data_IF_836029185529
#
_entry.id   IF_836029185529
#
_cell.length_a   1.000
_cell.length_b   1.000
_cell.length_c   1.000
_cell.angle_alpha   90.00
_cell.angle_beta   90.00
_cell.angle_gamma   90.00
#
_symmetry.space_group_name_H-M   'P 1'
#
loop_
_entity.id
_entity.type
_entity.pdbx_description
1 polymer ?
#
# COMPACT_ATOMS: atom_id res chain seq x y z
N UNK A 1 6.57 13.18 -8.38
CA UNK A 1 6.10 12.63 -7.27
C UNK A 1 5.27 14.36 -6.79
N UNK A 2 4.06 14.10 -6.44
CA UNK A 2 2.91 15.07 -5.98
C UNK A 2 2.57 14.87 -4.70
N UNK A 3 1.68 15.60 -4.12
CA UNK A 3 0.73 15.09 -2.91
C UNK A 3 -0.62 16.56 -2.76
N UNK A 4 -1.16 15.37 -2.41
CA UNK A 4 -3.13 15.89 -2.26
C UNK A 4 -3.13 15.95 -0.87
N UNK A 5 -3.52 17.46 -0.74
CA UNK A 5 -4.06 17.52 1.25
C UNK A 5 -5.45 18.48 0.79
N UNK A 6 -6.45 17.75 1.69
CA UNK A 6 -7.58 18.28 1.96
C UNK A 6 -7.51 18.94 3.29
N UNK A 7 -8.27 19.98 3.58
CA UNK A 7 -7.95 20.26 5.19
C UNK A 7 -9.64 20.35 5.34
N UNK A 8 -9.39 20.32 7.21
CA UNK A 8 -10.76 19.79 7.27
C UNK A 8 -12.16 21.26 6.57
N UNK A 9 -11.71 22.00 6.85
CA UNK A 9 -12.87 23.09 5.80
C UNK A 9 -13.37 22.62 4.64
N UNK A 10 -12.68 21.60 4.23
CA UNK A 10 -12.67 21.06 2.96
C UNK A 10 -11.72 21.99 1.68
N UNK A 11 -10.97 22.82 1.98
CA UNK A 11 -9.96 23.40 1.07
C UNK A 11 -8.88 22.10 0.52
N UNK A 12 -8.64 22.28 -0.92
CA UNK A 12 -7.79 21.65 -1.68
C UNK A 12 -6.55 21.88 -1.76
N UNK A 13 -5.45 21.20 -1.44
CA UNK A 13 -4.29 21.60 -2.38
C UNK A 13 -3.25 20.52 -3.04
N UNK A 14 -2.67 20.82 -3.96
CA UNK A 14 -1.89 20.01 -4.63
C UNK A 14 -0.57 20.57 -4.91
N UNK A 15 0.63 20.09 -4.24
CA UNK A 15 1.57 20.33 -4.34
C UNK A 15 2.65 19.42 -5.33
N UNK A 16 3.37 19.70 -6.23
CA UNK A 16 4.50 18.92 -6.70
C UNK A 16 6.01 19.29 -6.31
N UNK A 17 6.43 17.46 -6.30
CA UNK A 17 7.88 17.62 -5.46
C UNK A 17 8.71 17.67 -6.88
N UNK A 18 8.38 16.76 -7.87
CA UNK A 18 9.30 16.68 -9.24
C UNK A 18 7.96 16.09 -10.25
N UNK A 19 8.57 16.24 -11.49
CA UNK A 19 7.71 16.41 -12.35
C UNK A 19 7.02 17.67 -12.41
N UNK A 20 5.54 17.27 -13.53
CA UNK A 20 4.46 17.95 -13.51
C UNK A 20 3.16 17.37 -12.88
N UNK A 21 2.15 17.69 -12.77
CA UNK A 21 0.49 17.27 -12.44
C UNK A 21 -0.23 18.59 -13.45
N UNK A 22 -1.37 17.74 -13.73
CA UNK A 22 -2.31 18.72 -14.58
C UNK A 22 -4.02 18.79 -13.43
N UNK A 23 -3.88 20.19 -12.38
CA UNK A 23 -5.33 19.69 -11.90
C UNK A 23 -6.44 19.90 -12.93
N UNK A 24 -7.30 19.70 -12.69
CA UNK A 24 -8.44 19.68 -13.84
C UNK A 24 -9.75 20.44 -12.64
N UNK A 25 -10.60 21.24 -13.32
CA UNK A 25 -11.79 21.36 -12.71
C UNK A 25 -12.84 21.36 -14.00
N UNK A 26 -14.02 21.70 -13.32
CA UNK A 26 -15.21 21.62 -14.39
C UNK A 26 -15.15 22.56 -15.45
N UNK A 27 -14.45 23.52 -14.96
CA UNK A 27 -14.18 25.10 -15.96
C UNK A 27 -12.81 25.24 -16.40
N UNK A 28 -11.44 24.90 -15.98
CA UNK A 28 -10.78 24.88 -16.68
C UNK A 28 -9.67 23.70 -16.03
N UNK A 29 -8.44 23.76 -17.03
CA UNK A 29 -7.53 23.08 -16.08
C UNK A 29 -5.89 24.13 -16.25
N UNK A 30 -5.22 23.82 -14.57
CA UNK A 30 -4.19 23.96 -13.97
C UNK A 30 -3.08 22.95 -14.54
N UNK A 31 -1.89 23.25 -15.37
CA UNK A 31 -0.62 22.86 -14.72
C UNK A 31 0.35 23.11 -13.69
N UNK A 32 0.64 22.33 -13.00
CA UNK A 32 1.32 23.03 -11.44
C UNK A 32 3.01 21.79 -11.82
N UNK A 33 3.46 23.07 -12.05
CA UNK A 33 5.19 22.51 -12.38
C UNK A 33 5.71 22.10 -11.22
N UNK A 34 7.41 21.37 -10.57
CA UNK A 34 8.24 21.34 -10.46
C UNK A 34 8.26 22.08 -9.09
N UNK A 35 8.12 22.17 -8.10
CA UNK A 35 8.20 23.89 -6.76
C UNK A 35 6.60 24.38 -6.62
N UNK A 36 5.82 23.60 -7.29
CA UNK A 36 4.44 24.62 -7.29
C UNK A 36 4.01 24.23 -6.59
N UNK A 37 2.66 24.71 -5.70
CA UNK A 37 1.45 23.90 -5.34
C UNK A 37 0.49 24.60 -5.98
N UNK A 38 -0.88 23.98 -6.20
CA UNK A 38 -2.01 24.52 -6.38
C UNK A 38 -3.26 24.76 -5.38
N UNK A 39 -3.56 26.03 -5.22
CA UNK A 39 -4.54 25.50 -3.68
C UNK A 39 -6.21 26.07 -4.37
N UNK A 40 -6.90 25.04 -4.23
CA UNK A 40 -8.26 25.51 -4.53
C UNK A 40 -9.15 25.31 -3.11
N UNK A 41 -9.76 26.79 -2.79
CA UNK A 41 -11.09 26.55 -1.86
C UNK A 41 -12.42 25.86 -2.15
N UNK A 42 -12.66 25.18 -1.25
CA UNK A 42 -13.73 24.02 -0.90
C UNK A 42 -15.09 24.82 -2.06
N UNK A 43 -15.32 26.26 -1.56
CA UNK A 43 -16.43 27.18 -2.20
C UNK A 43 -16.30 27.66 -3.62
N UNK A 44 -15.21 27.51 -4.06
CA UNK A 44 -14.89 28.21 -4.86
C UNK A 44 -13.51 27.23 -5.79
N UNK A 45 -13.67 25.84 -6.16
CA UNK A 45 -12.91 25.06 -7.11
C UNK A 45 -11.86 25.45 -7.96
N UNK A 46 -12.94 26.47 -8.78
CA UNK A 46 -12.43 27.17 -9.96
C UNK A 46 -11.74 28.16 -10.00
N UNK A 47 -11.03 28.52 -8.74
CA UNK A 47 -10.81 29.64 -8.32
C UNK A 47 -9.05 28.66 -8.12
N UNK A 48 -8.11 28.80 -8.92
CA UNK A 48 -7.13 27.80 -8.72
C UNK A 48 -5.59 28.58 -8.43
N UNK A 49 -5.55 28.90 -7.32
CA UNK A 49 -4.04 30.02 -6.83
C UNK A 49 -2.93 29.01 -6.91
N UNK A 50 -2.15 29.26 -7.94
CA UNK A 50 -0.79 28.73 -7.69
C UNK A 50 0.34 29.64 -7.06
N UNK A 51 1.02 28.70 -5.86
CA UNK A 51 1.80 29.61 -5.01
C UNK A 51 3.72 28.33 -4.93
N UNK A 52 4.51 29.31 -4.24
CA UNK A 52 5.82 28.32 -4.86
C UNK A 52 5.22 27.13 -3.68
N UNK A 53 6.16 26.14 -3.47
CA UNK A 53 6.12 25.12 -2.68
C UNK A 53 6.87 25.36 -1.41
N UNK A 54 6.58 25.29 -0.15
CA UNK A 54 6.75 25.70 0.91
C UNK A 54 8.07 25.06 1.84
N UNK A 55 8.12 23.30 1.26
CA UNK A 55 9.42 22.86 1.56
C UNK A 55 8.67 21.70 2.40
N UNK A 56 9.33 20.61 2.86
CA UNK A 56 8.63 19.35 3.28
C UNK A 56 8.33 19.55 4.88
N UNK A 57 7.43 18.77 4.73
CA UNK A 57 6.82 18.91 6.75
C UNK A 57 7.12 17.77 6.68
N UNK A 58 6.29 17.23 8.03
CA UNK A 58 6.42 16.19 8.65
C UNK A 58 6.08 14.96 7.91
N UNK A 59 4.69 14.99 7.42
CA UNK A 59 4.20 13.87 6.40
C UNK A 59 5.42 13.70 5.28
N UNK A 60 6.29 14.71 4.74
CA UNK A 60 6.85 14.87 3.48
C UNK A 60 8.08 13.47 3.80
N UNK A 61 8.83 14.35 4.58
CA UNK A 61 9.69 13.66 5.89
C UNK A 61 9.29 12.14 6.17
N UNK A 62 8.46 11.33 6.45
CA UNK A 62 7.63 10.16 6.47
C UNK A 62 7.93 9.60 5.09
N UNK A 63 7.28 10.02 4.34
CA UNK A 63 6.91 9.06 3.07
C UNK A 63 8.61 9.07 2.42
N UNK A 64 9.51 10.45 2.90
CA UNK A 64 10.78 10.35 2.08
C UNK A 64 11.54 9.45 2.50
N UNK A 65 11.57 8.96 3.76
CA UNK A 65 11.73 8.00 4.94
C UNK A 65 11.31 6.56 4.66
N UNK A 66 10.37 6.16 3.95
CA UNK A 66 9.83 5.51 3.49
C UNK A 66 10.27 4.75 1.83
N UNK A 67 10.36 5.82 1.26
CA UNK A 67 11.28 5.72 -0.33
C UNK A 67 12.80 5.08 -0.03
N UNK A 68 13.38 5.76 0.32
CA UNK A 68 14.60 5.70 1.03
C UNK A 68 14.66 3.77 1.50
N UNK A 69 13.86 3.51 2.21
CA UNK A 69 13.66 2.20 2.69
C UNK A 69 13.40 1.30 1.70
N UNK A 70 12.49 1.75 0.84
CA UNK A 70 12.10 0.92 -0.37
C UNK A 70 13.09 0.92 -0.73
N UNK A 71 13.97 1.84 -1.50
CA UNK A 71 15.02 1.83 -2.62
C UNK A 71 16.28 1.12 -1.37
N UNK A 72 16.77 0.85 -0.54
CA UNK A 72 17.38 0.06 0.03
C UNK A 72 16.98 -1.44 0.12
N UNK A 73 15.90 -1.47 0.71
CA UNK A 73 15.53 -3.15 0.66
C UNK A 73 15.70 -3.58 -0.86
N UNK A 74 14.92 -3.05 -2.11
CA UNK A 74 15.31 -3.16 -3.46
C UNK A 74 16.67 -3.47 -3.84
N UNK A 75 17.57 -2.92 -3.54
CA UNK A 75 19.12 -2.65 -4.20
C UNK A 75 19.80 -4.51 -3.58
N UNK A 76 19.35 -4.36 -2.04
CA UNK A 76 19.65 -5.64 -1.42
C UNK A 76 19.39 -7.10 -1.90
N UNK A 77 17.65 -7.08 -2.07
CA UNK A 77 17.08 -8.27 -2.55
C UNK A 77 17.05 -8.37 -4.12
N UNK A 78 17.53 -7.76 -4.86
CA UNK A 78 17.08 -7.82 -6.33
C UNK A 78 18.66 -9.07 -6.94
N UNK A 79 19.39 -8.96 -6.03
CA UNK A 79 20.63 -9.90 -6.82
C UNK A 79 20.00 -11.35 -5.68
N UNK A 80 19.56 -11.24 -4.73
CA UNK A 80 19.23 -13.12 -3.60
C UNK A 80 17.86 -14.05 -4.28
N UNK A 81 17.55 -13.43 -5.58
CA UNK A 81 16.83 -14.24 -6.10
C UNK A 81 15.07 -14.27 -5.84
N UNK A 82 15.30 -14.43 -4.76
CA UNK A 82 14.69 -14.87 -3.70
C UNK A 82 12.54 -14.42 -3.63
N UNK A 83 12.52 -12.86 -4.09
CA UNK A 83 11.79 -12.21 -3.62
C UNK A 83 11.41 -11.79 -5.18
N UNK A 84 11.66 -11.15 -5.90
CA UNK A 84 11.24 -10.78 -7.33
C UNK A 84 10.81 -11.70 -8.36
N UNK A 85 11.50 -12.74 -7.94
CA UNK A 85 10.81 -14.11 -9.35
C UNK A 85 9.48 -14.31 -8.72
N UNK A 86 9.30 -14.14 -7.17
CA UNK A 86 8.06 -14.84 -7.00
C UNK A 86 6.62 -13.43 -6.96
N UNK A 87 7.03 -12.05 -7.32
CA UNK A 87 6.14 -11.52 -7.33
C UNK A 87 6.58 -10.26 -8.33
N UNK A 88 6.03 -10.93 -9.75
CA UNK A 88 5.75 -10.34 -10.91
C UNK A 88 4.89 -8.97 -10.60
N UNK A 89 4.40 -9.04 -9.60
CA UNK A 89 3.43 -8.01 -9.85
C UNK A 89 3.72 -6.39 -8.62
N UNK A 90 3.91 -5.40 -9.53
CA UNK A 90 4.28 -4.06 -8.79
C UNK A 90 3.12 -3.94 -8.45
N UNK A 91 2.03 -4.33 -8.47
CA UNK A 91 0.68 -3.78 -8.21
C UNK A 91 -0.01 -4.02 -7.00
N UNK A 92 0.73 -4.89 -6.00
CA UNK A 92 0.48 -4.58 -4.28
C UNK A 92 1.15 -3.74 -3.69
N UNK A 93 0.30 -2.89 -2.87
CA UNK A 93 1.01 -1.83 -1.96
C UNK A 93 1.31 -2.46 -1.00
N UNK A 94 2.32 -2.00 -0.48
CA UNK A 94 2.82 -2.42 0.80
C UNK A 94 3.99 -3.61 1.01
N UNK A 95 4.08 -4.22 -0.37
CA UNK A 95 4.67 -5.67 -0.04
C UNK A 95 6.35 -5.34 0.48
N UNK A 96 6.95 -4.06 -0.32
CA UNK A 96 8.11 -3.88 0.27
C UNK A 96 8.34 -3.61 1.38
N UNK A 97 7.53 -2.98 2.48
CA UNK A 97 7.35 -2.93 3.76
C UNK A 97 7.65 -4.05 4.59
N UNK A 98 7.14 -5.27 3.56
CA UNK A 98 7.44 -6.65 4.79
C UNK A 98 8.53 -6.93 5.05
N UNK A 99 9.72 -6.51 4.30
CA UNK A 99 10.94 -7.03 4.89
C UNK A 99 11.74 -5.82 5.77
N UNK A 100 10.79 -4.94 6.09
CA UNK A 100 11.42 -4.26 7.50
C UNK A 100 10.74 -5.04 8.89
N UNK A 101 9.69 -5.93 9.12
CA UNK A 101 8.97 -6.33 9.71
C UNK A 101 8.71 -7.45 9.77
N UNK A 102 9.49 -8.28 9.22
CA UNK A 102 9.53 -10.14 8.85
C UNK A 102 10.60 -10.47 8.20
N UNK A 103 10.32 -11.81 7.85
CA UNK A 103 11.41 -12.66 7.04
C UNK A 103 10.75 -13.60 5.86
N UNK A 104 11.01 -13.81 4.66
CA UNK A 104 10.39 -14.60 3.96
C UNK A 104 11.11 -15.82 4.12
N UNK A 105 10.07 -16.75 3.86
CA UNK A 105 11.01 -18.45 3.51
C UNK A 105 10.16 -18.85 2.14
N UNK A 106 10.74 -19.75 1.86
CA UNK A 106 10.51 -20.67 0.36
C UNK A 106 10.47 -21.66 1.19
N UNK A 107 8.97 -21.87 1.48
CA UNK A 107 8.20 -23.31 1.56
C UNK A 107 8.07 -24.25 0.09
N UNK A 108 7.93 -25.43 0.39
CA UNK A 108 7.87 -26.61 -0.10
C UNK A 108 6.30 -26.52 -0.90
N UNK A 109 5.32 -26.36 0.12
CA UNK A 109 3.98 -26.57 -0.07
C UNK A 109 3.46 -25.40 -0.50
N UNK A 110 3.84 -24.30 -0.10
CA UNK A 110 3.05 -23.23 -0.23
C UNK A 110 3.98 -21.74 -0.96
N UNK A 111 5.27 -22.51 -1.63
CA UNK A 111 5.72 -21.48 -2.14
C UNK A 111 6.50 -20.53 -1.41
N UNK A 112 6.52 -19.32 -1.74
CA UNK A 112 7.52 -17.94 -1.12
C UNK A 112 6.02 -17.70 0.11
N UNK A 113 6.33 -17.22 1.61
CA UNK A 113 5.68 -17.19 2.43
C UNK A 113 6.33 -16.41 3.19
N UNK A 114 5.39 -15.39 4.35
CA UNK A 114 6.27 -14.22 4.92
C UNK A 114 6.09 -14.44 6.65
N UNK A 115 6.69 -13.83 6.99
CA UNK A 115 6.83 -14.39 8.43
C UNK A 115 7.09 -13.35 9.33
N UNK A 116 6.12 -12.92 9.99
CA UNK A 116 6.16 -11.25 10.68
C UNK A 116 7.14 -11.38 11.79
N UNK A 117 7.78 -10.85 12.68
CA UNK A 117 8.90 -10.31 13.47
C UNK A 117 8.03 -10.07 14.56
N UNK A 118 7.05 -11.06 15.18
CA UNK A 118 5.95 -10.36 16.60
C UNK A 118 6.13 -11.64 17.77
N UNK A 119 5.32 -10.93 18.51
CA UNK A 119 5.53 -11.83 20.14
C UNK A 119 5.19 -13.47 19.90
N UNK A 120 5.25 -14.20 20.61
CA UNK A 120 4.87 -15.46 20.26
C UNK A 120 3.29 -15.64 20.98
N UNK A 121 2.66 -14.73 21.15
CA UNK A 121 1.09 -14.77 21.43
C UNK A 121 0.80 -13.66 20.32
N UNK A 122 0.69 -13.89 19.44
CA UNK A 122 0.52 -12.84 18.12
C UNK A 122 -0.19 -13.78 17.13
N UNK A 123 -1.09 -13.55 16.98
CA UNK A 123 -2.07 -14.27 15.70
C UNK A 123 -2.79 -13.05 14.69
N UNK A 124 -3.01 -13.42 13.39
CA UNK A 124 -3.52 -12.84 12.61
C UNK A 124 -5.01 -12.29 13.32
N UNK A 125 -5.61 -11.07 12.73
CA UNK A 125 -6.48 -10.35 13.16
C UNK A 125 -6.82 -10.23 14.55
N UNK A 126 -5.69 -10.14 15.41
CA UNK A 126 -5.82 -9.94 16.99
C UNK A 126 -5.12 -8.35 17.69
N UNK A 127 -5.00 -8.04 16.07
CA UNK A 127 -3.99 -6.62 16.69
C UNK A 127 -4.93 -5.31 15.60
N UNK A 128 -6.09 -5.11 15.90
CA UNK A 128 -6.73 -4.20 14.92
C UNK A 128 -8.53 -4.47 14.84
N UNK A 129 -9.20 -3.79 13.91
CA UNK A 129 -10.76 -3.82 14.49
C UNK A 129 -11.44 -4.05 13.32
N UNK A 130 -12.46 -4.55 13.22
CA UNK A 130 -13.56 -4.48 11.65
C UNK A 130 -13.91 -3.51 11.50
N UNK A 131 -14.19 -2.92 10.23
CA UNK A 131 -14.92 -1.84 9.87
C UNK A 131 -15.69 -2.05 9.20
N UNK A 132 -16.85 -1.53 8.66
CA UNK A 132 -17.82 -1.72 7.55
C UNK A 132 -17.29 -0.48 6.27
N UNK A 133 -17.34 -1.51 5.30
CA UNK A 133 -17.60 -0.25 4.40
C UNK A 133 -18.11 -0.08 3.42
N UNK A 134 -19.20 0.18 2.80
CA UNK A 134 -20.45 0.43 1.85
C UNK A 134 -19.73 0.10 0.73
N UNK A 135 -20.05 -1.20 -0.04
CA UNK A 135 -20.01 -1.59 -0.94
C UNK A 135 -18.88 -2.69 -1.22
N UNK A 136 -18.37 -2.87 0.14
CA UNK A 136 -17.14 -3.21 0.07
C UNK A 136 -17.33 -4.47 1.22
N UNK A 137 -18.26 -4.30 2.37
CA UNK A 137 -18.42 -4.90 3.44
C UNK A 137 -17.42 -5.02 4.49
N UNK A 138 -17.28 -5.85 5.32
CA UNK A 138 -16.61 -5.99 6.38
C UNK A 138 -14.67 -5.97 6.36
N UNK A 139 -13.98 -4.82 6.42
CA UNK A 139 -12.53 -5.21 6.54
C UNK A 139 -11.82 -5.26 7.65
N UNK A 140 -10.79 -6.04 7.61
CA UNK A 140 -9.96 -5.89 9.60
C UNK A 140 -9.18 -4.17 8.95
N UNK A 141 -9.30 -3.64 9.52
CA UNK A 141 -8.13 -2.17 9.67
C UNK A 141 -7.12 -2.52 10.91
N UNK A 142 -5.68 -3.21 10.90
CA UNK A 142 -4.70 -3.30 11.33
C UNK A 142 -4.08 -1.80 11.85
N UNK A 143 -3.71 -2.59 13.29
CA UNK A 143 -2.65 -1.25 13.69
C UNK A 143 -1.47 -2.22 13.84
N UNK A 144 -0.96 -2.83 13.11
CA UNK A 144 0.22 -3.43 12.97
C UNK A 144 0.34 -2.97 11.55
N UNK A 145 2.04 -1.30 11.53
CA UNK A 145 1.46 -0.70 10.26
C UNK A 145 2.00 -1.36 8.58
N UNK A 146 2.68 -2.83 8.89
CA UNK A 146 2.93 -3.58 8.17
C UNK A 146 1.80 -4.53 7.19
N UNK A 147 0.29 -3.93 7.70
CA UNK A 147 -0.70 -4.63 7.89
C UNK A 147 -1.42 -4.33 6.75
N UNK A 148 -1.57 -3.85 5.91
CA UNK A 148 -1.81 -3.39 4.63
C UNK A 148 -2.04 -4.57 3.79
N UNK A 149 -0.69 -4.92 3.19
CA UNK A 149 -0.87 -6.18 2.31
C UNK A 149 -1.18 -7.55 2.60
N UNK A 150 -0.50 -7.72 3.93
CA UNK A 150 -1.23 -9.49 4.36
C UNK A 150 -2.65 -9.45 4.93
N UNK A 151 -3.15 -8.52 4.97
CA UNK A 151 -4.65 -8.20 6.00
C UNK A 151 -5.51 -8.11 4.67
N UNK A 152 -5.57 -7.82 3.29
CA UNK A 152 -6.31 -7.41 2.30
C UNK A 152 -5.78 -8.47 1.13
N UNK A 153 -4.76 -9.16 0.93
CA UNK A 153 -4.28 -9.94 0.29
C UNK A 153 -4.11 -11.24 0.66
N UNK A 154 -4.04 -12.60 -0.13
CA UNK A 154 -3.25 -13.96 0.52
C UNK A 154 -4.62 -14.23 1.46
N UNK A 155 -3.26 -15.08 2.04
CA UNK A 155 -3.96 -15.95 3.27
C UNK A 155 -2.78 -15.88 4.29
N UNK A 156 -3.55 -16.38 5.56
CA UNK A 156 -2.58 -16.77 6.62
C UNK A 156 -2.63 -18.33 7.03
N UNK A 157 -1.58 -18.86 7.42
CA UNK A 157 -1.10 -20.48 7.61
C UNK A 157 -0.88 -20.72 8.92
N UNK A 158 -0.97 -21.46 9.77
CA UNK A 158 0.28 -21.87 10.84
C UNK A 158 1.35 -22.56 10.38
N UNK A 159 2.27 -22.46 10.18
CA UNK A 159 3.77 -23.53 9.92
C UNK A 159 4.01 -24.00 11.33
N UNK A 160 4.49 -25.26 11.06
CA UNK A 160 4.84 -25.84 12.55
C UNK A 160 6.64 -25.41 12.54
N UNK A 161 6.97 -25.21 13.47
CA UNK A 161 7.80 -24.17 13.76
C UNK A 161 8.53 -23.12 13.24
N UNK A 162 7.68 -22.32 12.83
CA UNK A 162 7.74 -20.70 12.01
C UNK A 162 6.85 -20.17 12.31
N UNK A 163 5.76 -20.27 13.39
CA UNK A 163 4.40 -19.80 13.54
C UNK A 163 3.59 -19.05 12.30
N UNK A 164 3.12 -18.07 12.83
CA UNK A 164 1.62 -17.68 11.46
C UNK A 164 2.86 -16.74 10.85
N UNK A 165 2.45 -17.83 9.06
CA UNK A 165 3.09 -16.75 7.78
C UNK A 165 2.16 -16.70 7.12
N UNK A 166 1.93 -15.33 6.17
CA UNK A 166 1.43 -14.87 5.15
C UNK A 166 1.91 -15.63 3.94
N UNK A 167 1.02 -15.87 3.16
CA UNK A 167 0.99 -16.55 1.94
C UNK A 167 0.74 -15.96 0.85
N UNK A 168 1.38 -15.01 0.33
CA UNK A 168 0.70 -13.95 -0.61
C UNK A 168 -0.35 -14.51 -1.89
N UNK A 169 -0.16 -15.13 -2.68
CA UNK A 169 -1.02 -16.04 -3.73
C UNK A 169 -0.18 -17.19 -3.51
N UNK A 170 -1.48 -18.35 -4.27
CA UNK A 170 -0.49 -19.82 -4.30
C UNK A 170 -0.56 -19.64 -5.92
N UNK A 171 0.88 -20.19 -6.06
CA UNK A 171 1.29 -20.49 -7.60
C UNK A 171 0.90 -21.94 -7.69
N UNK A 172 0.61 -22.23 -7.13
CA UNK A 172 -0.17 -23.80 -7.33
C UNK A 172 -1.78 -23.84 -8.07
N UNK A 173 -1.56 -24.53 -8.93
CA UNK A 173 -2.45 -24.31 -9.22
C UNK A 173 -3.43 -23.34 -10.50
N UNK A 174 -2.76 -23.19 -11.67
CA UNK A 174 -3.85 -22.42 -13.18
C UNK A 174 -5.09 -22.52 -12.79
N UNK A 175 -6.06 -23.25 -12.06
CA UNK A 175 -7.26 -24.04 -12.44
C UNK A 175 -8.38 -23.31 -11.12
N UNK A 176 -8.02 -22.45 -10.06
CA UNK A 176 -8.66 -21.68 -9.93
C UNK A 176 -8.58 -19.96 -9.71
N UNK A 177 -7.43 -19.57 -11.33
CA UNK A 177 -7.36 -18.39 -11.44
C UNK A 177 -8.75 -17.83 -12.55
N UNK A 178 -9.60 -18.91 -12.95
CA UNK A 178 -10.31 -18.56 -14.18
C UNK A 178 -11.76 -18.14 -14.37
N UNK A 179 -11.72 -17.63 -12.80
CA UNK A 179 -13.46 -17.33 -12.88
C UNK A 179 -13.86 -16.06 -12.70
N UNK A 180 -12.54 -15.01 -12.25
CA UNK A 180 -13.10 -13.71 -12.84
C UNK A 180 -12.18 -13.11 -13.24
N UNK A 181 -12.78 -12.95 -14.97
CA UNK A 181 -13.03 -11.78 -15.92
C UNK A 181 -13.30 -10.69 -15.46
N UNK A 182 -12.04 -10.33 -14.42
CA UNK A 182 -12.85 -8.31 -14.17
C UNK A 182 -11.70 -8.00 -13.13
N UNK A 183 -11.31 -6.49 -13.54
CA UNK A 183 -10.85 -6.04 -12.63
C UNK A 183 -10.89 -6.19 -11.57
N UNK A 184 -9.99 -6.81 -10.79
CA UNK A 184 -9.44 -7.39 -9.36
C UNK A 184 -9.13 -6.39 -8.82
N UNK A 185 -10.12 -5.48 -8.07
CA UNK A 185 -9.60 -4.89 -7.17
C UNK A 185 -9.67 -5.71 -5.97
N UNK A 186 -8.36 -5.84 -5.63
CA UNK A 186 -8.73 -7.21 -4.87
C UNK A 186 -8.57 -6.66 -3.17
N UNK A 187 -9.96 -6.40 -3.08
CA UNK A 187 -10.11 -6.49 -1.48
C UNK A 187 -11.24 -7.91 -1.59
N UNK A 188 -9.79 -8.59 -0.49
CA UNK A 188 -9.79 -10.10 -0.41
C UNK A 188 -11.01 -10.07 0.43
N UNK A 189 -10.99 -11.84 -0.46
CA UNK A 189 -12.68 -12.63 0.37
C UNK A 189 -12.09 -13.11 2.04
N UNK A 190 -12.84 -12.22 2.59
CA UNK A 190 -12.78 -12.06 4.35
C UNK A 190 -13.55 -13.71 4.92
N UNK A 191 -12.85 -15.34 4.90
CA UNK A 191 -13.19 -16.17 5.13
C UNK A 191 -13.49 -15.62 6.26
N UNK A 192 -14.93 -15.87 6.54
CA UNK A 192 -15.45 -16.13 8.20
C UNK A 192 -15.38 -17.27 8.76
N UNK A 193 -14.36 -17.07 9.93
CA UNK A 193 -14.56 -18.70 10.86
C UNK A 193 -15.74 -19.14 11.02
#
# INVERSE_FOLDING_TARGET
>A
VYRVDVTDDGDTSVAVHDGRATVSTPDRSVQVDDGETATMPYGDPSNVDLVAWTGYDSFDTWSTGLDQDYARYDSHNYNSGSVSSAFNRSDIYGLAELALYGSWLANSSYGNCWIPRVGSGWSPYSNGYWQYYPGYGYTFVSYDSWGWAPFHYGRWSYLNGYGWAWIPFSSYGSNYGSYYGGYDYGWGNSYYP
#
